data_IF_584102277654
#
_entry.id   IF_584102277654
#
_cell.length_a   1.000
_cell.length_b   1.000
_cell.length_c   1.000
_cell.angle_alpha   90.00
_cell.angle_beta   90.00
_cell.angle_gamma   90.00
#
_symmetry.space_group_name_H-M   'P 1'
#
loop_
_entity.id
_entity.type
_entity.pdbx_description
1 polymer ?
#
# COMPACT_ATOMS: atom_id res chain seq x y z
N UNK A 1 -12.20 -15.37 16.34
CA UNK A 1 -11.74 -15.32 15.65
C UNK A 1 -12.67 -14.77 14.88
N UNK A 2 -11.98 -14.15 14.04
CA UNK A 2 -12.71 -13.34 13.56
C UNK A 2 -12.12 -12.72 12.47
N UNK A 3 -11.09 -13.62 11.85
CA UNK A 3 -10.20 -13.07 10.98
C UNK A 3 -10.61 -12.45 9.85
N UNK A 4 -12.23 -12.52 9.94
CA UNK A 4 -12.53 -12.52 8.57
C UNK A 4 -13.50 -11.65 8.68
N UNK A 5 -13.34 -10.22 9.44
CA UNK A 5 -14.05 -8.91 9.37
C UNK A 5 -14.02 -8.66 7.84
N UNK A 6 -12.96 -8.15 7.31
CA UNK A 6 -12.75 -7.40 6.64
C UNK A 6 -11.93 -7.92 5.48
N UNK A 7 -12.88 -8.48 4.08
CA UNK A 7 -12.10 -9.16 3.43
C UNK A 7 -12.20 -7.79 1.59
N UNK A 8 -11.75 -7.00 1.39
CA UNK A 8 -12.32 -6.32 0.07
C UNK A 8 -11.45 -6.57 -0.88
N UNK A 9 -11.89 -6.09 -2.08
CA UNK A 9 -11.56 -6.34 -3.28
C UNK A 9 -11.10 -4.93 -3.87
N UNK A 10 -9.86 -4.35 -4.03
CA UNK A 10 -9.14 -3.75 -4.26
C UNK A 10 -8.33 -3.50 -5.74
N UNK A 11 -8.31 -2.01 -6.40
CA UNK A 11 -7.06 -2.13 -7.14
C UNK A 11 -5.92 -2.06 -6.88
N UNK A 12 -4.92 -2.87 -6.99
CA UNK A 12 -3.05 -2.25 -6.85
C UNK A 12 -2.61 -2.07 -7.53
N UNK A 13 -1.76 -0.70 -7.61
CA UNK A 13 -1.00 -0.38 -8.23
C UNK A 13 0.15 -0.25 -7.55
N UNK A 14 1.58 0.42 -8.25
CA UNK A 14 2.84 0.53 -7.92
C UNK A 14 3.32 1.94 -7.78
N UNK A 15 4.14 2.36 -6.27
CA UNK A 15 4.45 3.51 -6.67
C UNK A 15 6.44 3.62 -6.14
N UNK A 16 6.51 4.46 -6.73
CA UNK A 16 8.29 4.70 -6.36
C UNK A 16 8.26 5.87 -5.25
N UNK A 17 9.32 5.90 -4.32
CA UNK A 17 9.59 6.51 -3.54
C UNK A 17 10.58 8.29 -4.61
N UNK A 18 9.75 8.75 -5.30
CA UNK A 18 10.98 9.72 -6.60
C UNK A 18 10.16 11.11 -6.90
N UNK A 19 10.61 12.20 -6.73
CA UNK A 19 10.11 13.49 -6.56
C UNK A 19 9.08 13.36 -8.07
N UNK A 20 9.56 12.42 -8.57
CA UNK A 20 7.91 12.60 -9.97
C UNK A 20 6.52 11.76 -9.73
N UNK A 21 6.60 11.28 -8.92
CA UNK A 21 5.65 10.91 -8.66
C UNK A 21 5.07 11.12 -7.33
N UNK A 22 5.86 11.59 -6.25
CA UNK A 22 5.04 11.73 -4.94
C UNK A 22 5.35 13.84 -4.59
N UNK A 23 5.39 14.40 -3.39
CA UNK A 23 5.08 15.73 -3.75
C UNK A 23 6.36 15.98 -3.13
N UNK A 24 6.93 17.32 -2.51
CA UNK A 24 8.63 17.90 -2.17
C UNK A 24 9.48 16.84 -0.87
N UNK A 25 8.35 15.53 -0.82
CA UNK A 25 9.33 14.62 0.45
C UNK A 25 9.69 13.42 -0.22
N UNK A 26 9.75 12.73 -1.10
CA UNK A 26 9.52 11.60 -1.71
C UNK A 26 10.34 10.35 -0.74
N UNK A 27 11.20 10.90 0.21
CA UNK A 27 11.44 9.68 1.10
C UNK A 27 10.64 9.18 2.53
N UNK A 28 9.73 10.42 2.98
CA UNK A 28 8.99 10.59 3.66
C UNK A 28 7.61 10.32 3.85
N UNK A 29 6.89 9.09 4.17
CA UNK A 29 5.81 9.06 3.97
C UNK A 29 3.93 9.65 4.97
N UNK A 30 3.29 9.55 4.26
CA UNK A 30 2.10 10.31 5.00
C UNK A 30 2.11 10.09 6.61
N UNK A 31 2.54 9.06 6.80
CA UNK A 31 3.08 8.96 8.68
C UNK A 31 3.88 9.43 8.97
N UNK A 32 4.71 9.95 8.16
CA UNK A 32 6.19 10.69 8.72
C UNK A 32 7.27 9.51 9.00
N UNK A 33 6.98 8.00 8.16
CA UNK A 33 8.20 7.25 8.53
C UNK A 33 8.87 7.61 7.41
N UNK A 34 10.61 7.52 7.37
CA UNK A 34 11.51 7.67 6.57
C UNK A 34 11.57 6.01 5.66
N UNK A 35 11.94 6.52 4.41
CA UNK A 35 12.23 5.49 3.54
C UNK A 35 12.79 5.29 2.98
N UNK A 36 13.52 3.60 3.17
CA UNK A 36 14.90 3.70 2.44
C UNK A 36 15.25 3.66 1.38
N UNK A 37 15.68 5.15 0.87
CA UNK A 37 15.84 5.11 -0.28
C UNK A 37 16.77 3.92 -1.58
N UNK A 38 17.40 3.29 -0.66
CA UNK A 38 18.20 2.39 -1.45
C UNK A 38 17.57 0.99 -1.50
N UNK A 39 16.52 0.75 -0.78
CA UNK A 39 15.48 -0.44 -1.18
C UNK A 39 14.14 -0.21 0.05
N UNK A 40 13.50 0.45 -0.81
CA UNK A 40 12.19 1.37 -0.38
C UNK A 40 11.53 -0.29 -0.04
N UNK A 41 11.62 -0.92 -1.21
CA UNK A 41 10.77 -2.17 -1.19
C UNK A 41 10.53 -3.22 0.54
N UNK A 42 11.75 -2.80 0.63
CA UNK A 42 12.18 -3.66 2.06
C UNK A 42 10.89 -3.44 2.89
N UNK A 43 10.45 -1.92 3.11
CA UNK A 43 9.55 -1.73 4.17
C UNK A 43 8.07 -2.97 4.25
N UNK A 44 7.52 -3.20 3.04
CA UNK A 44 6.53 -3.87 2.46
C UNK A 44 5.37 -2.63 2.87
N UNK A 45 5.55 -1.30 2.63
CA UNK A 45 4.48 -0.33 2.97
C UNK A 45 3.49 -0.31 2.02
N UNK A 46 2.37 -0.02 2.34
CA UNK A 46 1.02 0.60 1.12
C UNK A 46 0.64 1.77 1.51
N UNK A 47 0.35 2.95 0.18
CA UNK A 47 -0.55 4.02 0.70
C UNK A 47 -2.08 3.32 -0.05
N UNK A 48 -2.87 3.83 0.96
CA UNK A 48 -4.47 3.77 0.98
C UNK A 48 -5.37 4.68 0.24
N UNK A 49 -6.05 4.13 -0.56
CA UNK A 49 -6.96 4.88 -0.71
C UNK A 49 -7.86 5.82 0.36
N UNK A 50 -8.36 6.82 0.70
CA UNK A 50 -8.63 7.32 1.74
C UNK A 50 -10.10 7.32 2.26
N UNK A 51 -11.33 6.17 1.51
CA UNK A 51 -12.56 5.43 1.70
C UNK A 51 -12.31 4.38 2.46
N UNK A 52 -10.31 3.84 2.52
CA UNK A 52 -10.51 2.83 3.10
C UNK A 52 -10.39 2.99 5.04
N UNK A 53 -9.79 4.19 4.90
CA UNK A 53 -9.27 4.45 6.45
C UNK A 53 -10.32 4.21 7.59
N UNK A 54 -11.96 5.12 7.21
CA UNK A 54 -12.81 4.36 8.29
C UNK A 54 -13.19 2.86 8.60
N UNK A 55 -12.62 2.31 7.46
CA UNK A 55 -13.02 0.49 8.28
C UNK A 55 -11.49 -0.02 8.39
N UNK A 56 -10.49 0.80 9.03
CA UNK A 56 -9.12 0.61 9.64
C UNK A 56 -8.18 0.33 9.27
N UNK A 57 -8.20 0.71 7.96
CA UNK A 57 -7.09 0.74 7.07
C UNK A 57 -6.16 2.03 7.38
N UNK A 58 -5.73 2.03 8.45
CA UNK A 58 -4.78 3.78 9.43
C UNK A 58 -3.67 3.24 9.31
N UNK A 59 -2.87 4.37 9.28
CA UNK A 59 -1.23 4.21 9.47
C UNK A 59 -0.82 3.51 10.49
N UNK A 60 0.22 2.33 9.86
CA UNK A 60 0.53 1.15 11.29
C UNK A 60 -0.72 -0.03 11.36
N UNK A 61 -1.47 -0.06 10.59
CA UNK A 61 -2.33 -1.34 10.77
C UNK A 61 -1.66 -2.20 9.67
N UNK A 62 -1.58 -3.40 9.59
CA UNK A 62 -1.03 -4.74 9.15
C UNK A 62 -2.07 -4.68 7.95
N UNK A 63 -1.82 -5.82 6.85
CA UNK A 63 -3.01 -5.75 5.80
C UNK A 63 -2.12 -7.24 5.29
N UNK A 64 -3.38 -7.80 5.03
CA UNK A 64 -2.79 -9.23 3.77
C UNK A 64 -3.29 -9.19 2.67
N UNK A 65 -2.44 -9.07 1.52
CA UNK A 65 -2.69 -9.15 0.32
C UNK A 65 -2.52 -10.40 -0.42
N UNK A 66 -3.71 -10.62 -1.34
CA UNK A 66 -3.62 -12.11 -1.60
C UNK A 66 -4.34 -11.98 -3.06
N UNK A 67 -3.72 -12.42 -3.98
CA UNK A 67 -4.19 -12.50 -5.58
C UNK A 67 -2.87 -12.05 -6.56
N UNK A 68 -1.95 -11.69 -6.30
CA UNK A 68 -1.27 -10.81 -6.93
C UNK A 68 -0.21 -12.09 -7.92
N UNK A 69 1.08 -12.14 -7.17
CA UNK A 69 1.95 -13.47 -7.28
C UNK A 69 2.53 -13.80 -5.93
N UNK A 70 3.74 -14.43 -5.87
CA UNK A 70 4.32 -14.77 -4.77
C UNK A 70 4.67 -13.63 -4.55
N UNK A 71 5.12 -13.13 -4.93
CA UNK A 71 6.61 -11.79 -4.19
C UNK A 71 5.46 -11.09 -3.64
N UNK A 72 4.66 -10.40 -4.23
CA UNK A 72 3.92 -9.41 -3.67
C UNK A 72 2.63 -9.63 -2.55
N UNK A 73 2.10 -11.02 -2.44
CA UNK A 73 1.39 -11.41 -1.93
C UNK A 73 1.86 -10.96 -0.27
N UNK A 74 1.25 -11.10 0.91
CA UNK A 74 1.47 -11.74 1.76
C UNK A 74 1.16 -10.23 2.86
N UNK A 75 2.02 -10.34 4.10
CA UNK A 75 1.69 -9.05 4.91
C UNK A 75 2.56 -7.47 4.04
N UNK A 76 2.03 -6.90 4.45
CA UNK A 76 2.48 -5.49 4.15
C UNK A 76 1.23 -4.41 5.36
N UNK A 77 2.03 -3.05 5.35
CA UNK A 77 1.77 -2.22 6.63
C UNK A 77 1.34 -0.80 5.95
N UNK A 78 0.25 -0.42 6.27
CA UNK A 78 -0.38 1.12 5.69
C UNK A 78 0.97 1.93 6.42
N UNK A 79 1.54 2.70 5.59
CA UNK A 79 2.15 3.94 5.93
C UNK A 79 1.84 5.34 5.33
N UNK A 80 1.46 5.15 4.27
CA UNK A 80 1.10 6.15 3.83
C UNK A 80 -0.40 6.65 2.86
N UNK A 81 -1.00 7.45 1.86
CA UNK A 81 -1.91 7.76 1.84
C UNK A 81 -1.86 7.90 0.34
N UNK A 82 -2.97 7.78 -0.68
CA UNK A 82 -3.36 8.28 -1.71
C UNK A 82 -4.09 9.36 -1.88
N UNK A 83 -3.93 9.98 -3.38
CA UNK A 83 -4.93 11.61 -3.65
C UNK A 83 -6.55 11.22 -2.76
N UNK A 84 -7.33 11.86 -2.61
CA UNK A 84 -8.85 11.82 -2.23
C UNK A 84 -9.32 11.16 -3.10
N UNK A 85 -8.80 11.44 -4.91
CA UNK A 85 -9.75 10.73 -6.15
C UNK A 85 -9.73 10.09 -6.40
N UNK A 86 -8.79 8.67 -5.86
CA UNK A 86 -9.01 7.06 -5.73
C UNK A 86 -9.56 6.30 -4.44
N UNK A 87 -10.15 5.64 -4.97
CA UNK A 87 -11.59 5.02 -4.47
C UNK A 87 -11.09 3.49 -4.54
N UNK A 88 -11.14 2.78 -3.41
CA UNK A 88 -10.74 1.20 -3.32
C UNK A 88 -9.68 0.65 -3.80
N UNK A 89 -8.12 1.50 -3.44
CA UNK A 89 -7.40 0.96 -4.04
C UNK A 89 -5.57 1.61 -2.96
N UNK A 90 -4.89 0.59 -3.39
CA UNK A 90 -4.01 0.83 -2.60
C UNK A 90 -2.50 1.11 -3.65
N UNK A 91 -1.42 1.14 -3.44
CA UNK A 91 -0.07 1.33 -3.67
C UNK A 91 1.02 0.90 -3.03
N UNK A 92 1.60 0.12 -4.21
CA UNK A 92 2.73 -0.53 -3.02
C UNK A 92 4.06 -0.09 -2.90
N UNK A 93 4.51 0.44 -2.18
CA UNK A 93 5.89 1.04 -2.54
C UNK A 93 6.89 -0.15 -2.58
N UNK A 94 7.50 -0.05 -4.29
CA UNK A 94 8.50 -0.88 -4.77
C UNK A 94 9.79 -0.24 -4.72
N UNK A 95 10.83 -0.58 -5.20
CA UNK A 95 12.07 -0.17 -5.97
C UNK A 95 12.18 0.20 -6.85
N UNK A 96 12.70 1.16 -7.80
CA UNK A 96 12.50 2.12 -8.80
C UNK A 96 12.78 0.76 -10.20
N UNK A 97 12.99 -0.22 -9.71
CA UNK A 97 13.48 -1.31 -10.78
C UNK A 97 12.44 -1.75 -11.51
N UNK A 98 11.04 -1.93 -10.84
CA UNK A 98 10.07 -2.31 -11.17
C UNK A 98 9.06 -1.15 -11.62
N UNK A 99 8.81 -1.53 -12.76
CA UNK A 99 8.22 -0.76 -14.04
C UNK A 99 6.80 -0.77 -13.74
N UNK A 100 5.83 -1.80 -13.69
CA UNK A 100 4.50 -1.92 -13.82
C UNK A 100 4.08 -2.58 -11.97
N UNK A 101 3.11 -2.82 -11.80
CA UNK A 101 1.63 -2.74 -13.02
C UNK A 101 0.65 -2.76 -12.55
N UNK A 102 -0.65 -3.33 -13.09
CA UNK A 102 -1.86 -2.92 -12.16
C UNK A 102 -2.69 -4.29 -12.15
N UNK A 103 -3.38 -4.86 -10.91
CA UNK A 103 -4.08 -5.68 -10.81
C UNK A 103 -5.26 -5.09 -10.47
N UNK A 104 -6.24 -5.73 -10.71
CA UNK A 104 -7.70 -5.45 -10.44
C UNK A 104 -8.37 -6.82 -9.27
N UNK A 105 -9.25 -6.59 -8.21
CA UNK A 105 -10.48 -7.18 -7.55
C UNK A 105 -8.90 -8.11 -7.06
N UNK A 106 -7.99 -7.72 -6.43
CA UNK A 106 -7.36 -7.97 -5.39
C UNK A 106 -7.59 -8.31 -3.78
N UNK A 107 -7.55 -9.25 -3.27
CA UNK A 107 -8.07 -9.20 -1.97
C UNK A 107 -7.44 -9.00 -0.84
N UNK A 108 -7.89 -7.78 -0.07
CA UNK A 108 -7.44 -7.14 0.85
C UNK A 108 -7.61 -7.04 2.54
N UNK A 109 -7.33 -8.22 3.00
CA UNK A 109 -8.03 -8.21 4.48
C UNK A 109 -6.76 -7.42 5.78
N UNK A 110 -7.60 -6.79 6.61
CA UNK A 110 -6.97 -6.49 7.80
C UNK A 110 -6.56 -7.30 8.45
N UNK A 111 -5.09 -7.30 9.46
CA UNK A 111 -5.09 -8.05 10.05
C UNK A 111 -4.51 -7.74 11.68
N UNK A 112 -5.14 -8.27 12.76
CA UNK A 112 -4.73 -7.43 13.78
C UNK A 112 -3.92 -8.79 14.84
#
# INVERSE_FOLDING_TARGET
MNELLYTLLVTVTIYHADPKQTDSTPFITASNKTIDSLNPAKHRWIAVSRDLEPLGFTFGACVYIEGINEELDGEWEVQDRMNKRWKKRIDLLVNKDRMCCKWENIKLKLIN
#
